data_IF_859365166294
#
_entry.id   IF_859365166294
#
_cell.length_a   1.000
_cell.length_b   1.000
_cell.length_c   1.000
_cell.angle_alpha   90.00
_cell.angle_beta   90.00
_cell.angle_gamma   90.00
#
_symmetry.space_group_name_H-M   'P 1'
#
loop_
_entity.id
_entity.type
_entity.pdbx_description
1 polymer ?
#
# COMPACT_ATOMS: atom_id res chain seq x y z
N UNK A 1 -13.61 20.84 6.95
CA UNK A 1 -12.31 20.65 6.34
C UNK A 1 -12.46 18.60 5.76
N UNK A 2 -12.48 18.68 4.41
CA UNK A 2 -12.50 17.38 3.73
C UNK A 2 -11.38 16.37 4.13
N UNK A 3 -12.27 15.38 4.21
CA UNK A 3 -11.04 14.07 5.42
C UNK A 3 -10.54 13.61 4.00
N UNK A 4 -10.95 13.13 2.52
CA UNK A 4 -10.32 12.32 1.57
C UNK A 4 -9.17 12.45 1.13
N UNK A 5 -8.83 13.73 1.18
CA UNK A 5 -7.38 14.00 0.72
C UNK A 5 -6.44 13.34 1.98
N UNK A 6 -6.79 13.60 3.02
CA UNK A 6 -5.61 13.07 4.19
C UNK A 6 -6.03 11.63 4.37
N UNK A 7 -6.93 11.18 4.06
CA UNK A 7 -6.53 8.92 3.93
C UNK A 7 -5.70 8.74 3.07
N UNK A 8 -5.95 9.75 1.36
CA UNK A 8 -5.38 9.11 0.90
C UNK A 8 -3.44 9.72 0.88
N UNK A 9 -3.54 11.08 1.63
CA UNK A 9 -1.75 10.98 1.64
C UNK A 9 -1.24 9.60 3.29
N UNK A 10 -2.75 9.35 4.12
CA UNK A 10 -2.32 8.54 5.10
C UNK A 10 -2.26 7.33 4.41
N UNK A 11 -2.92 6.85 3.43
CA UNK A 11 -2.44 5.41 2.88
C UNK A 11 -1.16 5.49 2.11
N UNK A 12 -0.66 6.39 1.28
CA UNK A 12 0.44 6.81 0.52
C UNK A 12 1.80 6.82 1.79
N UNK A 13 1.31 7.24 2.93
CA UNK A 13 2.71 7.11 4.34
C UNK A 13 2.62 5.50 4.34
N UNK A 14 1.48 5.05 4.78
CA UNK A 14 1.22 3.33 5.50
C UNK A 14 1.80 2.43 3.74
N UNK A 15 1.88 2.73 2.70
CA UNK A 15 2.72 1.91 1.63
C UNK A 15 3.78 2.10 1.25
N UNK A 16 4.66 3.30 1.94
CA UNK A 16 5.62 4.18 1.71
C UNK A 16 6.17 4.66 0.42
N UNK A 17 4.93 5.20 0.13
CA UNK A 17 4.49 6.00 -1.56
C UNK A 17 4.80 7.48 -0.85
N UNK A 18 4.61 7.92 0.73
CA UNK A 18 4.89 9.46 0.73
C UNK A 18 6.38 9.79 1.23
N UNK A 19 6.89 10.30 0.94
CA UNK A 19 8.13 11.49 1.12
C UNK A 19 8.43 11.98 2.43
N UNK A 20 8.46 11.78 3.27
CA UNK A 20 8.28 12.82 4.64
C UNK A 20 8.46 14.52 4.96
N UNK A 21 9.37 14.95 3.74
CA UNK A 21 10.07 16.18 4.16
C UNK A 21 8.46 16.46 3.20
N UNK A 22 7.69 15.58 2.29
CA UNK A 22 6.41 16.63 1.38
C UNK A 22 6.08 17.26 2.17
N UNK A 23 5.38 18.19 1.54
CA UNK A 23 4.27 19.48 2.05
C UNK A 23 3.00 18.66 2.47
N UNK A 24 2.34 17.79 2.07
CA UNK A 24 1.94 16.67 2.43
C UNK A 24 1.54 15.61 3.48
N UNK A 25 2.98 15.93 3.81
CA UNK A 25 3.51 14.83 4.99
C UNK A 25 2.99 15.96 6.04
N UNK A 26 3.33 16.99 6.25
CA UNK A 26 2.89 17.87 7.06
C UNK A 26 1.75 18.36 7.51
N UNK A 27 0.95 18.65 5.86
CA UNK A 27 -0.53 18.86 5.95
C UNK A 27 -0.99 18.32 6.96
N UNK A 28 -0.96 16.51 6.43
CA UNK A 28 -1.53 15.34 7.21
C UNK A 28 -1.91 15.19 8.73
N UNK A 29 -0.24 15.30 9.31
CA UNK A 29 0.35 15.23 10.50
C UNK A 29 -0.48 16.62 11.47
N UNK A 30 -0.98 18.08 10.84
CA UNK A 30 -1.69 18.87 11.05
C UNK A 30 -3.54 18.44 11.05
N UNK A 31 -3.73 17.53 10.07
CA UNK A 31 -4.84 17.23 9.72
C UNK A 31 -4.81 15.97 10.81
N UNK A 32 -4.37 15.06 11.59
CA UNK A 32 -4.42 13.92 12.17
C UNK A 32 -4.52 14.78 14.20
N UNK A 33 -3.02 16.02 14.08
CA UNK A 33 -3.69 16.50 15.41
C UNK A 33 -5.35 17.12 15.54
N UNK A 34 -6.16 17.36 14.76
CA UNK A 34 -7.04 17.97 14.70
C UNK A 34 -8.23 17.27 14.65
N UNK A 35 -8.49 16.41 13.99
CA UNK A 35 -9.40 15.18 13.27
C UNK A 35 -9.57 14.02 14.10
N UNK A 36 -9.80 13.82 15.02
CA UNK A 36 -10.25 12.24 15.90
C UNK A 36 -10.96 11.24 14.89
N UNK A 37 -11.55 11.55 13.50
CA UNK A 37 -11.88 10.29 12.75
C UNK A 37 -11.00 9.79 11.85
N UNK A 38 -9.83 10.74 11.43
CA UNK A 38 -8.88 10.19 10.65
C UNK A 38 -7.61 9.59 11.81
N UNK A 39 -7.77 10.21 13.04
CA UNK A 39 -6.87 9.09 13.82
C UNK A 39 -6.88 8.19 14.16
N UNK A 40 -8.79 7.58 14.02
CA UNK A 40 -9.39 6.44 14.71
C UNK A 40 -9.24 5.53 12.94
N UNK A 41 -9.61 6.42 11.70
CA UNK A 41 -8.94 5.58 10.52
C UNK A 41 -7.61 5.18 10.28
N UNK A 42 -7.10 5.69 11.07
CA UNK A 42 -5.39 5.71 11.04
C UNK A 42 -5.06 4.45 11.22
N UNK A 43 -5.59 4.44 12.77
CA UNK A 43 -5.08 3.22 14.10
C UNK A 43 -5.81 1.73 12.97
N UNK A 44 -6.66 1.97 12.68
CA UNK A 44 -7.35 0.54 11.89
C UNK A 44 -6.77 0.59 10.76
N UNK A 45 -6.52 1.20 9.77
CA UNK A 45 -5.69 1.08 8.61
C UNK A 45 -4.25 0.28 8.52
N UNK A 46 -3.27 0.99 9.70
CA UNK A 46 -2.26 0.33 10.98
C UNK A 46 -2.33 -0.81 11.01
N UNK A 47 -3.72 -1.41 11.81
CA UNK A 47 -4.11 -2.86 12.19
C UNK A 47 -3.99 -3.46 10.92
N UNK A 48 -5.04 -3.28 9.79
CA UNK A 48 -4.93 -3.98 8.87
C UNK A 48 -3.53 -4.20 8.17
N UNK A 49 -2.74 -3.40 7.87
CA UNK A 49 -1.66 -3.32 7.40
C UNK A 49 -0.78 -4.52 7.89
N UNK A 50 -0.83 -4.22 9.40
CA UNK A 50 0.20 -5.34 10.28
C UNK A 50 -0.99 -6.72 9.56
N UNK A 51 -2.12 -7.14 9.80
CA UNK A 51 -2.66 -8.41 10.08
C UNK A 51 -2.18 -8.97 8.26
N UNK A 52 -2.42 -7.85 7.30
CA UNK A 52 -2.18 -8.62 6.08
C UNK A 52 -0.18 -8.66 5.79
N UNK A 53 0.37 -7.84 6.10
CA UNK A 53 1.66 -8.02 6.43
C UNK A 53 2.46 -9.96 7.05
N UNK A 54 1.46 -9.91 8.06
CA UNK A 54 1.56 -11.40 8.58
C UNK A 54 0.99 -12.78 7.71
N UNK A 55 0.27 -11.85 6.99
CA UNK A 55 -0.18 -13.19 6.04
C UNK A 55 0.71 -14.09 4.80
N UNK A 56 0.49 -15.41 5.26
CA UNK A 56 1.44 -16.19 4.15
C UNK A 56 1.06 -15.59 2.41
N UNK A 57 2.34 -15.57 2.29
CA UNK A 57 2.40 -15.21 0.73
C UNK A 57 1.44 -16.28 0.32
N UNK A 58 1.46 -16.36 -1.41
CA UNK A 58 1.00 -17.68 -2.25
C UNK A 58 2.09 -18.70 -1.92
N UNK A 59 1.29 -19.60 -2.07
CA UNK A 59 1.71 -20.98 -2.06
C UNK A 59 2.68 -21.60 -3.00
N UNK A 60 3.33 -22.51 -3.03
CA UNK A 60 4.24 -22.96 -4.12
C UNK A 60 4.04 -23.18 -5.56
N UNK A 61 2.54 -23.80 -5.21
CA UNK A 61 1.87 -24.07 -6.62
C UNK A 61 1.76 -23.07 -7.42
N UNK A 62 1.29 -21.50 -6.57
CA UNK A 62 1.22 -20.15 -7.26
C UNK A 62 2.50 -20.18 -7.86
N UNK A 63 3.41 -20.20 -7.47
CA UNK A 63 4.88 -19.55 -7.41
C UNK A 63 5.13 -20.23 -8.55
N UNK A 64 4.95 -21.86 -8.76
CA UNK A 64 5.32 -22.90 -9.84
C UNK A 64 4.24 -22.48 -10.85
N UNK A 65 3.43 -22.02 -11.29
CA UNK A 65 2.16 -21.15 -12.10
C UNK A 65 3.09 -20.07 -13.01
N UNK A 66 2.93 -19.31 -12.00
CA UNK A 66 3.98 -17.78 -11.98
C UNK A 66 5.21 -17.97 -13.04
N UNK A 67 6.38 -18.72 -12.77
CA UNK A 67 7.10 -19.29 -13.36
C UNK A 67 7.30 -19.72 -14.74
N UNK A 68 6.19 -20.60 -14.89
CA UNK A 68 6.13 -21.67 -15.75
C UNK A 68 5.29 -20.43 -17.03
N UNK A 69 4.21 -19.32 -16.12
CA UNK A 69 4.06 -18.33 -17.30
C UNK A 69 4.74 -17.37 -17.82
N UNK A 70 5.69 -16.75 -16.97
CA UNK A 70 6.81 -16.20 -17.44
C UNK A 70 7.80 -16.39 -18.38
N UNK A 71 8.09 -18.04 -18.35
CA UNK A 71 8.92 -18.85 -18.98
C UNK A 71 8.17 -18.58 -20.58
N UNK A 72 6.91 -19.23 -20.72
CA UNK A 72 6.17 -19.10 -21.96
C UNK A 72 5.99 -17.53 -22.52
N UNK A 73 5.57 -16.73 -21.59
CA UNK A 73 6.08 -15.45 -22.24
C UNK A 73 7.27 -14.67 -22.95
N UNK A 74 8.24 -15.61 -22.38
CA UNK A 74 9.55 -15.02 -22.80
C UNK A 74 9.72 -15.52 -23.99
N UNK A 75 9.54 -17.24 -23.80
CA UNK A 75 9.69 -17.55 -25.40
C UNK A 75 8.48 -17.10 -26.79
N UNK A 76 7.19 -17.08 -26.21
CA UNK A 76 6.49 -16.37 -27.58
C UNK A 76 7.11 -15.06 -27.77
N UNK A 77 7.69 -14.32 -27.07
CA UNK A 77 7.85 -12.59 -27.55
C UNK A 77 9.56 -12.84 -28.66
N UNK A 78 9.71 -13.94 -28.62
CA UNK A 78 11.16 -13.93 -29.20
C UNK A 78 11.25 -14.25 -31.48
N UNK A 79 9.35 -14.36 -31.45
CA UNK A 79 9.53 -14.42 -32.67
C UNK A 79 8.56 -13.10 -33.29
N UNK A 80 9.65 -12.14 -33.74
CA UNK A 80 8.97 -11.07 -34.36
C UNK A 80 10.26 -10.28 -35.18
#
# INVERSE_FOLDING_TARGET
MICAPHRAALSARLDGELDYDAPESEALDRHLARCADCRRWAADAERLRTMSSTTPGPGPDWTDRLLKSLTAHRDGTGGS
#
